data_IF_024230827176
#
_entry.id   IF_024230827176
#
_cell.length_a   1.000
_cell.length_b   1.000
_cell.length_c   1.000
_cell.angle_alpha   90.00
_cell.angle_beta   90.00
_cell.angle_gamma   90.00
#
_symmetry.space_group_name_H-M   'P 1'
#
loop_
_entity.id
_entity.type
_entity.pdbx_description
1 polymer ?
#
# COMPACT_ATOMS: atom_id res chain seq x y z
N UNK A 1 3.47 24.47 -16.80
CA UNK A 1 4.63 25.01 -17.66
C UNK A 1 5.94 23.26 -17.75
N UNK A 2 5.46 23.31 -18.76
CA UNK A 2 6.91 22.15 -19.17
C UNK A 2 8.34 22.47 -18.97
N UNK A 3 9.53 22.03 -18.39
CA UNK A 3 10.58 22.78 -18.26
C UNK A 3 11.55 22.49 -20.12
N UNK A 4 12.28 23.12 -20.22
CA UNK A 4 13.38 22.59 -21.48
C UNK A 4 13.90 21.54 -20.81
N UNK A 5 14.15 20.65 -20.59
CA UNK A 5 14.62 19.67 -19.97
C UNK A 5 13.52 18.60 -20.18
N UNK A 6 12.16 18.87 -19.72
CA UNK A 6 10.99 17.75 -20.29
C UNK A 6 10.96 17.85 -21.88
N UNK A 7 10.99 19.14 -22.46
CA UNK A 7 10.54 19.30 -23.92
C UNK A 7 11.69 18.72 -24.33
N UNK A 8 13.44 18.94 -24.45
CA UNK A 8 14.22 17.95 -25.19
C UNK A 8 14.28 16.00 -24.85
N UNK A 9 14.04 15.98 -23.36
CA UNK A 9 13.56 14.69 -22.98
C UNK A 9 12.38 14.21 -24.20
N UNK A 10 11.08 14.20 -24.39
CA UNK A 10 10.24 14.57 -25.35
C UNK A 10 10.80 14.14 -26.77
N UNK A 11 11.46 15.34 -27.08
CA UNK A 11 12.09 15.22 -28.46
C UNK A 11 12.90 14.00 -28.99
N UNK A 12 13.77 13.09 -27.70
CA UNK A 12 14.79 12.47 -28.24
C UNK A 12 13.87 10.89 -28.14
N UNK A 13 12.30 11.01 -27.33
CA UNK A 13 11.62 9.90 -27.31
C UNK A 13 10.98 9.69 -28.92
N UNK A 14 10.47 10.84 -28.78
CA UNK A 14 9.80 10.88 -30.79
C UNK A 14 10.44 10.38 -31.41
N UNK A 15 12.23 10.31 -31.56
CA UNK A 15 13.48 9.99 -32.12
C UNK A 15 13.22 8.38 -32.43
N UNK A 16 13.04 7.63 -31.25
CA UNK A 16 13.28 6.55 -30.96
C UNK A 16 12.28 5.58 -32.40
N UNK A 17 12.85 4.74 -32.72
CA UNK A 17 11.32 3.77 -33.49
C UNK A 17 10.71 2.74 -32.51
N UNK A 18 9.84 2.57 -33.07
CA UNK A 18 7.99 2.01 -32.01
C UNK A 18 8.74 0.85 -31.28
N UNK A 19 9.60 -0.21 -32.42
CA UNK A 19 9.77 -1.62 -31.76
C UNK A 19 11.11 -1.47 -30.56
N UNK A 20 11.46 -0.38 -30.51
CA UNK A 20 12.34 0.31 -28.61
C UNK A 20 12.05 0.43 -27.88
N UNK A 21 10.65 1.19 -28.06
CA UNK A 21 9.59 2.28 -27.21
C UNK A 21 9.59 0.98 -26.13
N UNK A 22 9.24 -0.11 -25.70
CA UNK A 22 9.16 -1.14 -24.76
C UNK A 22 10.21 -0.89 -23.79
N UNK A 23 11.61 -0.40 -24.29
CA UNK A 23 12.91 -0.26 -23.50
C UNK A 23 12.95 0.90 -22.66
N UNK A 24 12.27 2.33 -23.63
CA UNK A 24 12.00 3.59 -23.05
C UNK A 24 10.89 3.46 -21.62
N UNK A 25 9.60 2.60 -21.90
CA UNK A 25 8.66 2.83 -21.20
C UNK A 25 9.04 2.28 -20.01
N UNK A 26 10.29 0.51 -19.90
CA UNK A 26 10.53 -0.13 -18.94
C UNK A 26 11.50 1.04 -17.78
N UNK A 27 12.53 1.72 -18.44
CA UNK A 27 13.26 2.53 -17.90
C UNK A 27 12.58 3.80 -17.11
N UNK A 28 11.41 4.50 -17.76
CA UNK A 28 11.04 5.30 -16.97
C UNK A 28 10.33 4.87 -15.92
N UNK A 29 9.30 4.09 -16.60
CA UNK A 29 8.94 2.98 -14.98
C UNK A 29 9.60 2.61 -13.86
N UNK A 30 10.83 2.41 -14.26
CA UNK A 30 11.70 1.88 -13.03
C UNK A 30 12.68 3.02 -12.07
N UNK A 31 12.58 4.12 -12.87
CA UNK A 31 13.05 5.53 -12.44
C UNK A 31 11.90 5.86 -11.48
N UNK A 32 10.38 5.80 -12.07
CA UNK A 32 9.47 6.35 -11.01
C UNK A 32 9.52 5.76 -10.06
N UNK A 33 9.32 4.47 -10.03
CA UNK A 33 9.20 3.75 -8.91
C UNK A 33 10.75 3.60 -7.94
N UNK A 34 11.88 4.29 -8.29
CA UNK A 34 12.66 4.75 -7.42
C UNK A 34 13.14 5.75 -7.28
N UNK A 35 11.78 7.01 -7.59
CA UNK A 35 11.57 7.87 -7.34
C UNK A 35 10.41 8.32 -6.41
N UNK A 36 9.94 7.25 -6.17
CA UNK A 36 8.84 7.59 -5.17
C UNK A 36 9.51 6.44 -4.43
N UNK A 37 8.99 7.59 -2.99
CA UNK A 37 9.90 7.00 -1.39
C UNK A 37 8.74 6.29 -1.35
N UNK A 38 8.88 4.73 -1.54
CA UNK A 38 8.23 3.62 -1.21
C UNK A 38 8.35 2.96 0.43
N UNK A 39 9.93 3.52 0.62
CA UNK A 39 10.16 3.28 1.95
C UNK A 39 9.50 3.95 2.93
N UNK A 40 9.13 4.73 3.03
CA UNK A 40 7.92 5.42 4.01
C UNK A 40 6.54 4.38 3.91
N UNK A 41 6.03 4.18 3.23
CA UNK A 41 5.21 3.55 2.96
C UNK A 41 4.86 2.27 3.11
N UNK A 42 6.29 1.65 2.78
CA UNK A 42 6.60 0.47 3.58
C UNK A 42 6.98 0.44 4.46
N UNK A 43 7.49 1.43 5.26
CA UNK A 43 7.75 1.16 6.46
C UNK A 43 6.24 1.38 7.43
N UNK A 44 5.87 2.05 6.84
CA UNK A 44 4.21 2.35 7.41
C UNK A 44 3.05 0.99 7.54
N UNK A 45 3.42 -0.03 6.20
CA UNK A 45 2.61 -1.01 6.01
C UNK A 45 3.12 -2.04 7.23
N UNK A 46 5.15 -2.09 6.78
CA UNK A 46 5.61 -3.34 8.29
C UNK A 46 4.96 -3.04 9.43
N UNK A 47 4.54 -1.16 10.05
CA UNK A 47 4.60 -1.51 11.26
C UNK A 47 3.39 -1.08 11.68
N UNK A 48 2.50 -0.90 10.90
CA UNK A 48 0.68 -1.17 11.21
C UNK A 48 0.78 -3.12 10.42
N UNK A 49 1.27 -3.46 10.37
CA UNK A 49 0.98 -5.27 10.15
C UNK A 49 2.17 -5.88 11.77
N UNK A 50 2.70 -5.16 12.10
CA UNK A 50 3.48 -5.16 13.24
C UNK A 50 2.58 -5.12 14.43
N UNK A 51 1.79 -4.32 14.37
CA UNK A 51 0.60 -3.54 15.34
C UNK A 51 -0.24 -4.73 15.41
N UNK A 52 -0.63 -5.66 14.05
CA UNK A 52 -1.59 -6.47 14.41
C UNK A 52 -0.90 -7.63 14.85
N UNK A 53 0.07 -8.21 14.52
CA UNK A 53 0.80 -9.39 14.49
C UNK A 53 0.90 -9.65 16.54
N UNK A 54 1.34 -8.29 16.97
CA UNK A 54 1.59 -8.44 18.45
C UNK A 54 0.30 -8.87 19.53
N UNK A 55 -1.13 -8.93 18.32
CA UNK A 55 -2.50 -9.38 19.23
C UNK A 55 -2.00 -11.00 18.49
N UNK A 56 -1.70 -11.34 17.56
CA UNK A 56 -1.55 -12.67 17.17
C UNK A 56 -1.65 -13.72 18.12
N UNK A 57 -2.31 -14.59 19.02
CA UNK A 57 -2.09 -15.72 19.34
C UNK A 57 -2.55 -15.29 21.38
N UNK A 58 -2.77 -14.38 21.03
CA UNK A 58 -3.57 -13.62 22.52
C UNK A 58 -4.89 -14.30 23.08
N UNK A 59 -5.82 -14.74 21.99
CA UNK A 59 -7.25 -15.46 22.21
C UNK A 59 -6.59 -17.11 22.73
N UNK A 60 -7.37 -17.12 23.88
CA UNK A 60 -7.43 -18.57 24.30
C UNK A 60 -7.94 -19.25 22.67
N UNK A 61 -7.55 -20.88 22.69
CA UNK A 61 -7.70 -21.92 21.95
C UNK A 61 -9.07 -22.34 21.97
N UNK A 62 -10.32 -21.93 23.14
CA UNK A 62 -11.42 -22.12 23.52
C UNK A 62 -12.27 -20.49 23.09
N UNK A 63 -11.54 -19.39 22.32
CA UNK A 63 -12.15 -18.17 22.03
C UNK A 63 -13.12 -18.41 20.94
N UNK A 64 -14.58 -18.59 21.41
CA UNK A 64 -16.09 -18.34 20.68
C UNK A 64 -16.25 -16.73 20.15
N UNK A 65 -15.00 -16.22 18.82
CA UNK A 65 -15.74 -14.97 18.83
C UNK A 65 -16.75 -14.50 18.36
N UNK A 66 -18.06 -15.15 18.26
CA UNK A 66 -19.59 -14.46 17.87
C UNK A 66 -19.93 -14.63 18.84
N UNK A 67 -19.75 -15.66 19.62
CA UNK A 67 -20.12 -15.49 21.12
C UNK A 67 -19.89 -14.24 22.28
N UNK A 68 -18.48 -14.06 22.08
CA UNK A 68 -18.23 -12.60 23.07
C UNK A 68 -18.41 -11.92 21.97
N UNK A 69 -18.66 -11.58 20.78
CA UNK A 69 -19.53 -10.11 20.30
C UNK A 69 -20.73 -10.26 20.53
N UNK A 70 -21.72 -10.94 20.61
CA UNK A 70 -22.64 -11.13 21.40
C UNK A 70 -23.19 -10.30 22.70
N UNK A 71 -21.85 -10.97 23.60
CA UNK A 71 -22.19 -10.76 24.71
C UNK A 71 -21.87 -9.50 24.86
N UNK A 72 -20.71 -8.83 24.19
CA UNK A 72 -20.29 -7.31 24.45
C UNK A 72 -21.54 -6.51 23.95
N UNK A 73 -22.46 -6.90 23.11
CA UNK A 73 -23.58 -6.05 22.40
C UNK A 73 -24.28 -6.13 23.08
N UNK A 74 -24.90 -7.29 24.21
CA UNK A 74 -26.01 -7.08 25.45
C UNK A 74 -25.14 -6.26 26.39
N UNK A 75 -24.55 -6.54 26.87
CA UNK A 75 -23.42 -5.91 27.88
C UNK A 75 -23.40 -4.18 27.47
N UNK A 76 -23.58 -4.01 26.05
CA UNK A 76 -23.24 -2.20 26.04
C UNK A 76 -24.82 -2.04 25.30
N UNK A 77 -25.83 -2.41 24.94
CA UNK A 77 -26.91 -1.82 24.65
C UNK A 77 -28.31 -3.18 24.91
N UNK A 78 -28.02 -3.90 25.65
CA UNK A 78 -28.92 -5.02 26.56
C UNK A 78 -29.49 -3.47 27.10
N UNK A 79 -30.62 -3.54 26.72
CA UNK A 79 -31.41 -2.62 27.47
C UNK A 79 -31.54 -2.76 29.12
N UNK A 80 -31.79 -1.85 29.97
CA UNK A 80 -31.39 -1.90 31.14
C UNK A 80 -33.17 -1.79 31.83
N UNK A 81 -33.73 -3.08 31.97
CA UNK A 81 -34.74 -3.31 32.78
C UNK A 81 -34.39 -2.71 34.34
#
# INVERSE_FOLDING_TARGET
MMTHMKERAVELIERIPDDNMFYVINILQNLEEMSSDKTAEKKQAMEALEGVLKFSGRLSEDFDADKELELAREEKYGNPD
#
